data_IF_380968565549
#
_entry.id   IF_380968565549
#
_cell.length_a   1.000
_cell.length_b   1.000
_cell.length_c   1.000
_cell.angle_alpha   90.00
_cell.angle_beta   90.00
_cell.angle_gamma   90.00
#
_symmetry.space_group_name_H-M   'P 1'
#
loop_
_entity.id
_entity.type
_entity.pdbx_description
1 polymer ?
#
# COMPACT_ATOMS: atom_id res chain seq x y z
N UNK A 1 -21.80 -7.27 17.62
CA UNK A 1 -20.60 -8.13 16.19
C UNK A 1 -19.44 -8.03 16.39
N UNK A 2 -18.45 -8.54 16.22
CA UNK A 2 -17.39 -7.77 15.97
C UNK A 2 -16.29 -8.16 14.92
N UNK A 3 -15.44 -7.72 14.76
CA UNK A 3 -14.29 -7.54 13.18
C UNK A 3 -13.78 -8.76 13.34
N UNK A 4 -12.97 -9.17 12.20
CA UNK A 4 -12.30 -10.49 12.36
C UNK A 4 -10.64 -10.35 13.30
N UNK A 5 -10.15 -9.26 13.15
CA UNK A 5 -9.21 -9.14 13.60
C UNK A 5 -9.35 -8.82 15.27
N UNK A 6 -10.39 -7.71 15.60
CA UNK A 6 -10.40 -7.52 16.87
C UNK A 6 -10.67 -9.04 17.59
N UNK A 7 -11.37 -9.89 17.01
CA UNK A 7 -11.74 -11.14 17.49
C UNK A 7 -10.43 -11.57 17.56
N UNK A 8 -9.48 -11.78 17.09
CA UNK A 8 -8.21 -13.00 17.33
C UNK A 8 -7.10 -12.01 17.73
N UNK A 9 -7.03 -10.79 17.70
CA UNK A 9 -6.04 -10.14 18.49
C UNK A 9 -6.53 -10.02 19.90
N UNK A 10 -7.92 -9.86 20.49
CA UNK A 10 -8.07 -9.85 21.79
C UNK A 10 -8.53 -10.96 22.14
N UNK A 11 -8.47 -12.28 21.14
CA UNK A 11 -8.76 -13.53 21.69
C UNK A 11 -10.28 -13.75 22.24
N UNK A 12 -11.18 -13.21 21.73
CA UNK A 12 -12.66 -13.00 21.78
C UNK A 12 -13.51 -14.15 20.97
N UNK A 13 -14.33 -14.87 21.81
CA UNK A 13 -15.19 -16.05 21.20
C UNK A 13 -16.60 -15.21 21.11
N UNK A 14 -17.34 -16.39 20.64
CA UNK A 14 -19.15 -16.22 20.97
C UNK A 14 -19.55 -16.25 22.01
N UNK A 15 -20.46 -15.96 22.39
CA UNK A 15 -21.18 -15.49 23.66
C UNK A 15 -19.82 -14.96 25.07
N UNK A 16 -19.08 -14.20 24.77
CA UNK A 16 -17.81 -13.60 25.57
C UNK A 16 -19.02 -12.18 25.62
N UNK A 17 -18.25 -11.64 27.06
CA UNK A 17 -18.95 -10.31 27.71
C UNK A 17 -17.68 -9.59 26.92
N UNK A 18 -17.97 -7.90 26.25
CA UNK A 18 -17.40 -7.45 26.22
C UNK A 18 -17.31 -6.07 26.80
N UNK A 19 -16.26 -5.29 27.67
CA UNK A 19 -16.41 -4.12 28.53
C UNK A 19 -16.39 -2.88 27.62
N UNK A 20 -17.17 -1.81 26.94
CA UNK A 20 -17.01 -0.79 26.14
C UNK A 20 -16.43 0.32 27.08
N UNK A 21 -15.12 1.27 26.63
CA UNK A 21 -15.38 2.28 27.71
C UNK A 21 -14.80 3.33 26.78
N UNK A 22 -14.57 4.60 27.67
CA UNK A 22 -14.22 5.94 27.20
C UNK A 22 -12.58 6.31 27.21
N UNK A 23 -11.90 6.54 26.27
CA UNK A 23 -11.02 6.55 26.23
C UNK A 23 -10.50 6.67 24.99
N UNK A 24 -9.03 7.39 24.58
CA UNK A 24 -8.47 7.97 23.51
C UNK A 24 -6.79 7.04 23.54
N UNK A 25 -6.97 5.56 23.26
CA UNK A 25 -5.82 4.83 23.14
C UNK A 25 -5.62 3.90 24.25
N UNK A 26 -4.37 3.77 24.57
CA UNK A 26 -4.27 3.01 25.66
C UNK A 26 -4.74 2.79 27.29
N UNK A 27 -6.00 4.45 27.38
CA UNK A 27 -6.26 4.45 28.74
C UNK A 27 -7.50 4.16 28.55
N UNK A 28 -8.26 4.02 29.22
CA UNK A 28 -9.59 3.77 29.53
C UNK A 28 -9.68 4.31 30.81
N UNK A 29 -10.78 6.21 30.69
CA UNK A 29 -10.78 6.62 31.60
C UNK A 29 -12.37 6.15 32.16
N UNK A 30 -13.49 5.61 32.15
CA UNK A 30 -14.43 5.10 32.38
C UNK A 30 -14.75 3.46 31.49
N UNK A 31 -15.19 2.54 31.93
CA UNK A 31 -15.86 1.19 31.81
C UNK A 31 -16.88 1.33 31.88
N UNK A 32 -17.92 -0.06 30.95
CA UNK A 32 -19.27 0.45 31.32
C UNK A 32 -19.17 -1.21 31.54
N UNK A 33 -18.80 -1.51 32.57
CA UNK A 33 -18.84 -3.10 33.45
C UNK A 33 -20.26 -3.10 34.19
N UNK A 34 -21.05 -2.52 34.40
CA UNK A 34 -22.09 -2.80 34.54
C UNK A 34 -22.92 -3.10 33.75
N UNK A 35 -23.01 -2.64 32.56
CA UNK A 35 -23.36 -2.97 31.33
C UNK A 35 -23.13 -4.02 29.92
N UNK A 36 -21.87 -5.09 30.18
CA UNK A 36 -21.46 -5.51 29.05
C UNK A 36 -21.90 -5.93 28.16
N UNK A 37 -21.73 -5.72 26.88
CA UNK A 37 -22.27 -6.39 25.48
C UNK A 37 -21.32 -7.88 25.30
N UNK A 38 -22.51 -9.05 24.70
CA UNK A 38 -22.12 -9.78 24.17
C UNK A 38 -21.75 -10.00 23.08
N UNK A 39 -21.10 -10.53 22.82
CA UNK A 39 -20.22 -11.35 21.40
C UNK A 39 -21.63 -12.06 20.97
N UNK A 40 -22.79 -11.97 19.46
CA UNK A 40 -23.43 -12.64 18.88
C UNK A 40 -22.93 -13.06 17.67
N UNK A 41 -21.79 -12.48 17.35
CA UNK A 41 -21.16 -12.81 15.63
C UNK A 41 -19.98 -12.21 15.34
N UNK A 42 -19.06 -12.75 15.23
CA UNK A 42 -17.41 -12.92 14.72
C UNK A 42 -17.65 -12.70 13.08
N UNK A 43 -17.19 -11.00 12.36
CA UNK A 43 -16.99 -11.23 10.69
C UNK A 43 -16.44 -11.92 10.30
N UNK A 44 -16.34 -12.61 9.23
CA UNK A 44 -15.52 -12.72 8.07
C UNK A 44 -14.67 -12.11 7.50
N UNK A 45 -12.89 -12.08 7.72
CA UNK A 45 -12.54 -11.40 6.88
C UNK A 45 -11.78 -11.07 5.99
N UNK A 46 -12.61 -9.89 5.85
CA UNK A 46 -12.12 -8.90 4.79
C UNK A 46 -11.31 -8.22 4.34
N UNK A 47 -10.30 -8.28 4.75
CA UNK A 47 -9.33 -6.81 4.89
C UNK A 47 -9.44 -5.76 4.74
N UNK A 48 -10.56 -5.25 5.58
CA UNK A 48 -10.58 -3.99 5.39
C UNK A 48 -10.69 -3.12 6.68
N UNK A 49 -10.59 -2.02 7.05
CA UNK A 49 -10.99 -1.33 8.09
C UNK A 49 -12.09 -2.33 8.86
N UNK A 50 -13.10 -2.78 8.55
CA UNK A 50 -14.38 -3.22 9.69
C UNK A 50 -13.89 -4.66 10.01
N UNK A 51 -12.84 -5.65 9.80
CA UNK A 51 -12.37 -5.89 10.51
C UNK A 51 -11.60 -6.31 11.72
N UNK A 52 -11.13 -4.32 11.86
CA UNK A 52 -11.18 -3.62 13.42
C UNK A 52 -11.90 -2.93 14.01
N UNK A 53 -13.07 -3.28 13.57
CA UNK A 53 -14.40 -2.37 14.35
C UNK A 53 -14.94 -3.63 15.40
N UNK A 54 -16.15 -2.61 16.02
CA UNK A 54 -17.01 -3.65 17.01
C UNK A 54 -17.97 -2.91 17.02
N UNK A 55 -19.20 -3.56 16.70
CA UNK A 55 -20.60 -2.88 16.13
C UNK A 55 -21.65 -3.23 17.11
N UNK A 56 -21.85 -2.31 17.82
CA UNK A 56 -23.44 -2.76 18.47
C UNK A 56 -24.37 -1.59 18.69
N UNK A 57 -25.20 -2.03 18.73
CA UNK A 57 -26.34 -1.57 18.21
C UNK A 57 -26.92 0.08 18.73
N UNK A 58 -27.46 1.09 18.08
CA UNK A 58 -27.60 2.58 18.49
C UNK A 58 -28.78 2.34 20.14
N UNK A 59 -29.60 1.44 20.06
CA UNK A 59 -30.52 0.81 21.37
C UNK A 59 -29.46 0.71 22.45
N UNK A 60 -28.64 -0.28 22.40
CA UNK A 60 -27.07 -0.43 22.61
C UNK A 60 -26.51 0.59 23.52
N UNK A 61 -26.44 1.30 22.55
CA UNK A 61 -25.29 2.40 23.38
C UNK A 61 -26.61 3.32 23.69
N UNK A 62 -27.85 3.43 23.64
CA UNK A 62 -28.46 4.10 24.59
C UNK A 62 -29.06 3.63 25.71
N UNK A 63 -29.04 2.36 25.94
CA UNK A 63 -29.05 1.71 26.63
C UNK A 63 -27.96 1.60 27.88
N UNK A 64 -26.74 1.90 27.81
CA UNK A 64 -25.81 1.78 28.67
C UNK A 64 -25.38 3.30 29.26
N UNK A 65 -26.01 4.22 28.50
CA UNK A 65 -25.81 5.71 29.49
C UNK A 65 -26.98 6.07 29.34
N UNK A 66 -28.15 5.20 29.43
CA UNK A 66 -29.80 5.97 29.91
C UNK A 66 -29.57 6.49 31.46
N UNK A 67 -29.13 5.67 32.30
CA UNK A 67 -28.72 6.49 33.79
C UNK A 67 -27.71 7.89 34.14
N UNK A 68 -26.81 7.87 32.92
CA UNK A 68 -25.67 8.81 32.62
C UNK A 68 -26.03 10.52 32.53
N UNK A 69 -25.56 10.92 33.35
CA UNK A 69 -25.87 12.13 33.21
C UNK A 69 -25.18 13.32 32.80
N UNK A 70 -24.67 14.28 31.88
CA UNK A 70 -23.83 14.78 31.61
C UNK A 70 -22.54 14.30 31.45
N UNK A 71 -22.46 13.18 30.83
CA UNK A 71 -21.35 12.13 30.69
C UNK A 71 -20.55 11.25 31.67
N UNK A 72 -21.45 11.47 33.28
CA UNK A 72 -20.74 11.04 34.12
C UNK A 72 -21.59 9.81 34.48
N UNK A 73 -21.07 9.14 35.35
CA UNK A 73 -21.64 7.67 35.55
C UNK A 73 -22.54 7.81 36.88
N UNK A 74 -23.77 6.71 37.02
CA UNK A 74 -24.63 6.93 38.45
C UNK A 74 -23.86 6.94 39.74
N UNK A 75 -24.70 7.75 40.83
CA UNK A 75 -24.34 7.38 41.74
C UNK A 75 -24.27 5.96 42.50
N UNK A 76 -23.77 5.61 43.29
CA UNK A 76 -23.90 4.37 44.08
C UNK A 76 -25.16 4.17 44.53
N UNK A 77 -26.17 3.05 44.17
CA UNK A 77 -26.92 3.19 44.36
C UNK A 77 -28.69 3.51 43.62
N UNK A 78 -28.04 3.79 42.54
CA UNK A 78 -28.97 5.09 41.66
C UNK A 78 -29.18 4.26 40.16
N UNK A 79 -27.85 3.72 39.92
CA UNK A 79 -28.18 2.82 38.60
C UNK A 79 -29.25 1.81 38.22
N UNK A 80 -30.01 1.82 37.37
CA UNK A 80 -30.93 1.19 36.87
C UNK A 80 -30.77 -0.26 36.38
N UNK A 81 -31.61 -1.23 36.91
CA UNK A 81 -31.34 -2.45 36.48
C UNK A 81 -31.56 -3.02 35.40
N UNK A 82 -31.09 -4.06 34.90
CA UNK A 82 -31.53 -4.62 33.25
C UNK A 82 -32.79 -4.45 33.06
N UNK A 83 -33.47 -5.38 33.81
CA UNK A 83 -35.11 -5.20 34.08
C UNK A 83 -35.96 -3.82 33.54
N UNK A 84 -35.54 -3.00 34.45
CA UNK A 84 -35.92 -1.47 34.34
C UNK A 84 -35.11 -0.82 33.07
N UNK A 85 -34.05 -0.77 32.46
CA UNK A 85 -33.58 -0.36 31.60
C UNK A 85 -34.24 -0.79 29.97
N UNK A 86 -34.75 -2.44 30.09
CA UNK A 86 -35.19 -2.77 28.94
C UNK A 86 -36.99 -2.18 29.17
N UNK A 87 -37.18 -1.60 29.48
CA UNK A 87 -38.63 -1.50 29.81
C UNK A 87 -38.83 0.13 29.18
N UNK A 88 -37.32 0.73 29.25
CA UNK A 88 -37.53 1.93 28.31
C UNK A 88 -37.87 2.51 27.22
N UNK A 89 -38.42 3.66 26.63
CA UNK A 89 -37.74 3.43 24.99
C UNK A 89 -36.10 3.82 24.62
N UNK A 90 -36.05 2.96 23.84
CA UNK A 90 -34.12 2.92 23.90
C UNK A 90 -34.15 3.44 22.30
N UNK A 91 -34.78 3.98 21.98
CA UNK A 91 -34.38 4.47 20.46
C UNK A 91 -33.53 5.97 20.81
N UNK A 92 -32.49 6.16 20.29
CA UNK A 92 -31.51 7.26 20.02
C UNK A 92 -32.85 8.34 19.84
N UNK A 93 -32.57 9.38 20.70
CA UNK A 93 -32.68 10.96 20.05
C UNK A 93 -32.24 11.76 19.10
N UNK A 94 -30.59 11.35 19.60
CA UNK A 94 -29.50 12.13 18.85
C UNK A 94 -28.25 10.94 18.25
N UNK A 95 -27.90 11.28 17.05
CA UNK A 95 -27.31 10.25 16.26
C UNK A 95 -25.87 11.01 15.81
N UNK A 96 -24.44 10.87 15.69
CA UNK A 96 -23.29 11.90 15.34
C UNK A 96 -23.18 11.37 14.39
N UNK A 97 -23.46 10.15 13.82
CA UNK A 97 -23.43 10.60 12.05
C UNK A 97 -24.40 9.44 11.18
N UNK A 98 -24.57 10.00 10.10
CA UNK A 98 -25.29 8.76 9.22
C UNK A 98 -25.38 9.47 7.71
N UNK A 99 -25.45 7.78 6.90
CA UNK A 99 -25.13 8.17 5.44
C UNK A 99 -26.13 8.31 4.65
N UNK A 100 -26.37 9.32 3.81
CA UNK A 100 -27.23 9.18 3.28
C UNK A 100 -26.94 9.20 1.36
N UNK A 101 -27.55 8.26 1.18
CA UNK A 101 -27.98 8.08 -0.52
C UNK A 101 -28.78 8.49 -1.18
N UNK A 102 -28.29 8.99 -1.79
CA UNK A 102 -28.90 10.22 -2.88
C UNK A 102 -29.36 9.67 -4.43
N UNK A 103 -30.40 9.77 -4.51
CA UNK A 103 -30.91 9.36 -5.80
C UNK A 103 -30.46 9.73 -7.46
N UNK A 104 -29.79 10.99 -7.07
CA UNK A 104 -29.42 11.44 -8.75
C UNK A 104 -28.05 12.66 -7.71
N UNK A 105 -26.87 11.68 -9.07
CA UNK A 105 -25.78 12.54 -8.12
C UNK A 105 -25.47 13.93 -7.92
N UNK A 106 -25.92 14.52 -9.57
CA UNK A 106 -26.09 16.18 -10.18
C UNK A 106 -26.61 16.76 -8.62
N UNK A 107 -27.25 16.25 -7.55
CA UNK A 107 -27.58 17.08 -6.39
C UNK A 107 -26.58 17.32 -5.12
N UNK A 108 -26.02 16.11 -5.52
CA UNK A 108 -24.22 15.75 -4.13
C UNK A 108 -24.02 17.44 -3.83
N UNK A 109 -23.03 18.22 -4.26
CA UNK A 109 -23.16 19.29 -3.94
C UNK A 109 -24.02 20.79 -3.51
N UNK A 110 -25.24 20.14 -4.20
CA UNK A 110 -26.65 21.13 -3.48
C UNK A 110 -27.17 20.97 -2.00
N UNK A 111 -27.32 19.35 -1.70
CA UNK A 111 -27.56 19.03 -0.59
C UNK A 111 -26.35 18.73 0.22
N UNK A 112 -25.04 18.71 0.03
CA UNK A 112 -23.95 18.75 0.76
C UNK A 112 -23.83 20.75 1.45
N UNK A 113 -24.02 21.84 0.69
CA UNK A 113 -24.41 22.90 0.72
C UNK A 113 -25.31 23.63 1.66
N UNK A 114 -26.27 22.67 1.63
CA UNK A 114 -27.77 22.85 2.04
C UNK A 114 -27.50 22.62 3.64
N UNK A 115 -27.13 21.44 3.76
CA UNK A 115 -26.62 20.81 5.50
C UNK A 115 -25.84 21.35 5.77
N UNK A 116 -24.42 21.73 4.97
CA UNK A 116 -23.36 22.44 5.86
C UNK A 116 -23.70 24.13 6.40
N UNK A 117 -25.44 24.55 5.61
CA UNK A 117 -25.46 25.68 5.73
C UNK A 117 -26.80 26.29 6.38
N UNK A 118 -27.11 24.83 7.34
CA UNK A 118 -28.18 24.71 8.17
C UNK A 118 -28.16 24.96 9.69
N UNK A 119 -28.96 26.38 9.95
CA UNK A 119 -28.64 27.58 10.98
C UNK A 119 -28.96 26.79 12.43
N UNK A 120 -30.27 25.97 11.83
CA UNK A 120 -30.81 25.16 13.49
C UNK A 120 -30.24 24.25 13.94
N UNK A 121 -28.83 23.77 13.42
CA UNK A 121 -28.33 22.18 13.61
C UNK A 121 -26.68 23.15 13.42
N UNK A 122 -26.04 22.53 14.16
CA UNK A 122 -24.35 22.80 13.01
C UNK A 122 -24.03 21.32 12.46
N UNK A 123 -24.48 21.37 11.37
CA UNK A 123 -24.47 19.93 10.96
C UNK A 123 -23.15 20.05 9.86
N UNK A 124 -22.15 18.67 9.80
CA UNK A 124 -21.32 18.70 8.98
C UNK A 124 -21.47 17.20 8.19
N UNK A 125 -22.06 17.79 6.24
CA UNK A 125 -21.82 17.19 5.30
C UNK A 125 -20.56 17.32 4.44
N UNK A 126 -20.12 15.93 4.36
CA UNK A 126 -18.75 14.87 3.73
C UNK A 126 -19.06 14.74 2.54
N UNK A 127 -18.73 14.69 1.01
CA UNK A 127 -18.55 13.94 0.04
C UNK A 127 -17.67 12.74 0.63
N UNK A 128 -17.56 11.35 0.69
CA UNK A 128 -16.77 9.97 0.89
C UNK A 128 -16.08 10.10 -0.19
N UNK A 129 -16.68 10.23 -1.81
CA UNK A 129 -16.17 9.90 -2.92
C UNK A 129 -15.36 10.86 -3.48
N UNK A 130 -15.53 12.19 -2.73
CA UNK A 130 -14.57 13.15 -3.29
C UNK A 130 -13.65 13.32 -2.07
N UNK A 131 -13.65 13.33 -1.05
CA UNK A 131 -12.53 12.83 0.57
C UNK A 131 -11.85 12.00 0.33
N UNK A 132 -12.04 10.45 -0.87
CA UNK A 132 -10.80 9.62 -1.24
C UNK A 132 -10.17 10.04 -2.64
N UNK A 133 -11.35 10.69 -3.86
CA UNK A 133 -10.48 10.93 -4.69
C UNK A 133 -9.14 12.40 -4.30
N UNK A 134 -9.31 13.00 -3.25
CA UNK A 134 -8.04 13.98 -2.69
C UNK A 134 -7.25 13.46 -1.79
N UNK A 135 -7.29 12.24 -1.29
CA UNK A 135 -6.39 11.10 -0.64
C UNK A 135 -5.72 10.70 -1.89
N UNK A 136 -6.12 9.87 -2.78
CA UNK A 136 -5.65 9.33 -4.33
C UNK A 136 -4.66 10.36 -4.95
N UNK A 137 -5.06 11.61 -5.13
CA UNK A 137 -4.56 12.95 -5.62
C UNK A 137 -3.28 12.87 -4.42
N UNK A 138 -3.25 12.95 -3.49
CA UNK A 138 -2.27 13.12 -2.76
C UNK A 138 -0.80 11.87 -2.82
N UNK A 139 -1.59 10.72 -2.90
CA UNK A 139 -0.81 9.38 -2.96
C UNK A 139 -0.42 9.44 -4.61
N UNK A 140 -1.03 10.02 -5.48
CA UNK A 140 -0.56 10.00 -7.26
C UNK A 140 1.07 11.01 -6.73
N UNK A 141 0.86 12.25 -6.38
CA UNK A 141 1.70 13.30 -6.46
C UNK A 141 3.17 12.46 -5.67
N UNK A 142 2.98 11.70 -4.56
CA UNK A 142 4.10 11.24 -3.63
C UNK A 142 4.82 10.31 -4.73
N UNK A 143 3.61 9.06 -5.44
CA UNK A 143 3.87 8.13 -6.31
C UNK A 143 5.11 8.91 -7.65
N UNK A 144 4.60 10.26 -8.31
CA UNK A 144 5.12 10.84 -8.98
C UNK A 144 6.34 11.32 -8.36
N UNK A 145 6.81 11.66 -7.68
CA UNK A 145 8.01 11.76 -6.75
C UNK A 145 8.84 10.97 -6.85
N UNK A 146 8.52 9.48 -6.67
CA UNK A 146 9.20 8.62 -6.26
C UNK A 146 9.65 7.63 -7.56
N UNK A 147 8.44 7.96 -8.60
CA UNK A 147 9.03 7.46 -9.92
C UNK A 147 9.66 8.42 -10.85
N UNK A 148 9.72 9.78 -10.52
CA UNK A 148 11.57 10.50 -10.86
C UNK A 148 12.20 10.14 -10.64
N UNK A 149 12.91 9.75 -9.24
CA UNK A 149 13.91 8.96 -8.38
C UNK A 149 14.52 7.84 -9.05
N UNK A 150 13.20 6.94 -9.18
CA UNK A 150 13.10 5.62 -10.07
C UNK A 150 14.03 5.39 -11.03
N UNK A 151 13.53 6.84 -12.29
CA UNK A 151 14.23 7.20 -13.32
C UNK A 151 15.47 7.22 -12.71
N UNK A 152 16.07 8.31 -12.44
CA UNK A 152 16.98 8.56 -12.01
C UNK A 152 18.24 7.70 -11.64
N UNK A 153 17.30 6.96 -10.57
CA UNK A 153 18.17 5.70 -10.31
C UNK A 153 18.83 4.66 -11.31
N UNK A 154 17.38 4.39 -12.55
CA UNK A 154 17.76 3.75 -13.57
C UNK A 154 18.98 4.21 -14.71
N UNK A 155 18.74 5.05 -14.46
CA UNK A 155 19.72 5.96 -15.69
C UNK A 155 21.00 5.74 -14.93
N UNK A 156 21.11 6.45 -13.76
CA UNK A 156 22.78 6.25 -12.91
C UNK A 156 22.89 4.53 -12.87
N UNK A 157 22.06 3.59 -12.53
CA UNK A 157 22.43 2.33 -12.79
C UNK A 157 23.16 1.95 -14.40
N UNK A 158 22.41 2.32 -15.57
CA UNK A 158 22.70 1.95 -16.87
C UNK A 158 23.89 2.60 -17.12
N UNK A 159 24.12 3.97 -16.74
CA UNK A 159 25.67 4.72 -16.73
C UNK A 159 27.15 3.83 -16.24
N UNK A 160 26.78 3.26 -14.63
CA UNK A 160 27.45 2.63 -14.41
C UNK A 160 27.89 0.98 -14.88
N UNK A 161 26.74 0.73 -15.83
CA UNK A 161 26.74 -0.73 -16.72
C UNK A 161 27.44 -0.50 -17.55
N UNK A 162 27.76 0.78 -18.49
CA UNK A 162 28.46 1.64 -19.87
C UNK A 162 30.07 1.49 -19.22
N UNK A 163 30.17 1.82 -18.05
CA UNK A 163 31.19 2.46 -17.79
C UNK A 163 32.13 1.15 -17.50
N UNK A 164 31.70 0.61 -16.91
CA UNK A 164 31.64 -1.11 -16.47
C UNK A 164 32.52 -2.23 -17.29
N UNK A 165 31.22 -2.03 -18.49
CA UNK A 165 31.79 -2.56 -19.70
C UNK A 165 32.42 -2.07 -20.92
N UNK A 166 32.87 -0.71 -20.93
CA UNK A 166 33.83 -0.02 -21.71
C UNK A 166 35.04 -0.59 -20.73
N UNK A 167 35.35 -0.42 -19.58
CA UNK A 167 36.50 -0.72 -18.55
C UNK A 167 37.01 -2.32 -19.00
N UNK A 168 36.24 -3.25 -18.94
CA UNK A 168 36.09 -4.35 -19.19
C UNK A 168 36.80 -4.48 -20.67
N UNK A 169 36.38 -3.75 -21.36
CA UNK A 169 37.21 -3.94 -22.62
C UNK A 169 37.83 -3.49 -22.94
N UNK A 170 38.93 -2.98 -22.26
CA UNK A 170 40.09 -2.33 -22.17
C UNK A 170 40.78 -3.23 -21.65
N UNK A 171 40.43 -3.81 -20.59
CA UNK A 171 41.36 -4.67 -19.58
C UNK A 171 41.42 -6.31 -20.96
N UNK A 172 40.21 -6.46 -21.11
CA UNK A 172 40.12 -7.87 -21.94
C UNK A 172 40.67 -7.80 -23.20
N UNK A 173 41.59 -6.88 -23.90
CA UNK A 173 41.82 -6.82 -25.04
C UNK A 173 42.65 -7.94 -25.57
N UNK A 174 43.39 -7.96 -24.82
CA UNK A 174 44.45 -9.14 -25.31
C UNK A 174 43.47 -10.59 -25.45
N UNK A 175 42.54 -10.83 -24.58
CA UNK A 175 41.30 -12.03 -24.88
C UNK A 175 40.66 -12.12 -26.21
N UNK A 176 40.52 -10.53 -26.53
CA UNK A 176 39.47 -10.42 -27.84
C UNK A 176 40.37 -10.50 -29.26
N UNK A 177 42.10 -10.13 -29.06
CA UNK A 177 43.07 -10.54 -29.84
C UNK A 177 43.02 -12.20 -30.18
N UNK A 178 42.55 -12.55 -29.14
CA UNK A 178 43.20 -14.02 -29.26
C UNK A 178 41.80 -14.68 -29.88
N UNK A 179 40.71 -14.06 -29.63
CA UNK A 179 39.51 -15.07 -30.29
C UNK A 179 39.56 -14.24 -31.80
N UNK A 180 40.01 -12.85 -31.96
CA UNK A 180 40.49 -13.08 -33.61
C UNK A 180 41.37 -13.38 -34.17
N UNK A 181 42.45 -13.89 -34.00
CA UNK A 181 43.43 -15.05 -33.98
C UNK A 181 42.61 -16.04 -34.41
N UNK A 182 41.70 -16.98 -34.03
CA UNK A 182 40.97 -17.85 -34.18
C UNK A 182 39.68 -17.84 -35.14
N UNK A 183 39.62 -16.65 -35.56
CA UNK A 183 38.80 -16.39 -36.77
C UNK A 183 37.43 -15.52 -36.28
N UNK A 184 37.01 -15.31 -35.30
CA UNK A 184 36.06 -14.29 -34.75
C UNK A 184 35.92 -12.76 -35.22
N UNK A 185 34.84 -12.72 -35.83
CA UNK A 185 34.74 -11.05 -36.65
C UNK A 185 34.27 -10.45 -36.04
N UNK A 186 34.11 -9.15 -35.98
CA UNK A 186 34.25 -8.00 -35.22
C UNK A 186 32.81 -8.15 -35.14
N UNK A 187 31.66 -8.50 -35.69
CA UNK A 187 30.19 -9.07 -35.46
C UNK A 187 30.07 -9.67 -34.35
N UNK A 188 30.98 -10.81 -33.78
CA UNK A 188 30.96 -11.57 -32.66
C UNK A 188 31.09 -11.32 -31.45
N UNK A 189 32.69 -10.24 -31.67
CA UNK A 189 32.71 -8.93 -30.12
C UNK A 189 31.66 -8.62 -30.07
N UNK A 190 31.23 -7.81 -30.82
CA UNK A 190 30.33 -6.72 -30.65
C UNK A 190 28.18 -7.45 -30.03
N UNK A 191 28.15 -8.79 -30.82
CA UNK A 191 27.37 -9.69 -30.04
C UNK A 191 27.63 -10.14 -28.82
N UNK A 192 28.57 -10.52 -28.02
CA UNK A 192 28.83 -11.11 -27.05
C UNK A 192 28.71 -9.85 -26.24
N UNK A 193 29.22 -8.42 -26.32
CA UNK A 193 29.06 -7.07 -25.03
C UNK A 193 27.44 -6.86 -25.31
N UNK A 194 26.59 -6.97 -26.31
CA UNK A 194 25.26 -7.02 -26.17
C UNK A 194 24.62 -8.03 -25.10
N UNK A 195 24.82 -9.10 -25.23
CA UNK A 195 24.60 -9.98 -24.42
C UNK A 195 24.88 -10.10 -23.20
N UNK A 196 26.05 -9.57 -22.76
CA UNK A 196 26.72 -9.67 -21.35
C UNK A 196 26.05 -8.80 -20.98
N UNK A 197 25.44 -7.24 -21.35
CA UNK A 197 24.67 -6.16 -21.35
C UNK A 197 23.37 -6.77 -20.72
N UNK A 198 22.84 -7.57 -21.67
CA UNK A 198 21.79 -8.59 -21.50
C UNK A 198 21.32 -9.31 -20.17
N UNK A 199 22.43 -10.09 -20.03
CA UNK A 199 22.34 -11.19 -18.99
C UNK A 199 22.58 -10.14 -17.39
N UNK A 200 23.45 -9.35 -17.52
CA UNK A 200 23.34 -8.53 -16.37
C UNK A 200 22.33 -7.71 -15.89
N UNK A 201 21.55 -7.45 -17.30
CA UNK A 201 20.11 -6.58 -16.83
C UNK A 201 19.01 -7.63 -16.90
N UNK A 202 19.07 -8.70 -16.88
CA UNK A 202 18.19 -9.78 -16.63
C UNK A 202 18.78 -10.23 -15.08
N UNK A 203 19.81 -10.49 -14.91
CA UNK A 203 20.12 -10.96 -13.73
C UNK A 203 19.36 -9.53 -12.88
N UNK A 204 19.85 -8.52 -12.90
CA UNK A 204 19.90 -7.13 -11.73
C UNK A 204 18.17 -7.25 -11.93
N UNK A 205 17.14 -7.58 -12.85
CA UNK A 205 16.13 -7.60 -12.95
C UNK A 205 15.32 -8.84 -11.28
N UNK A 206 15.86 -9.84 -12.23
CA UNK A 206 15.87 -11.25 -11.09
C UNK A 206 15.44 -10.60 -9.94
N UNK A 207 17.22 -10.23 -9.34
CA UNK A 207 17.40 -9.89 -8.33
C UNK A 207 16.63 -8.69 -7.25
N UNK A 208 15.95 -7.92 -8.22
CA UNK A 208 15.22 -6.77 -7.93
C UNK A 208 14.18 -7.08 -6.96
N UNK A 209 13.21 -7.93 -8.89
CA UNK A 209 11.89 -8.31 -8.25
C UNK A 209 12.15 -9.49 -6.73
N UNK A 210 13.19 -10.28 -6.82
CA UNK A 210 13.40 -11.26 -5.48
C UNK A 210 13.17 -10.69 -4.28
N UNK A 211 14.24 -9.51 -3.99
CA UNK A 211 14.05 -8.09 -3.12
C UNK A 211 12.44 -7.93 -3.05
N UNK A 212 12.48 -7.11 -3.89
CA UNK A 212 10.66 -6.83 -3.48
C UNK A 212 9.62 -7.13 -3.19
N UNK A 213 9.62 -8.66 -3.80
CA UNK A 213 8.74 -9.58 -2.98
C UNK A 213 9.18 -10.08 -1.54
N UNK A 214 10.45 -10.47 -1.47
CA UNK A 214 10.60 -10.30 -0.05
C UNK A 214 10.01 -9.28 1.18
N UNK A 215 10.40 -8.38 0.47
CA UNK A 215 9.76 -6.88 1.23
C UNK A 215 8.72 -6.43 1.45
N UNK A 216 7.74 -7.22 0.46
CA UNK A 216 6.62 -7.40 0.52
C UNK A 216 5.89 -8.23 1.68
N UNK A 217 6.76 -9.33 1.75
CA UNK A 217 6.41 -10.46 2.45
C UNK A 217 6.52 -10.19 4.04
N UNK A 218 7.79 -9.81 4.29
CA UNK A 218 8.52 -9.12 5.38
C UNK A 218 7.13 -7.77 6.09
N UNK A 219 6.72 -6.81 5.26
CA UNK A 219 6.37 -5.50 5.54
C UNK A 219 4.86 -5.84 5.49
N UNK A 220 4.16 -6.78 4.38
CA UNK A 220 2.55 -7.04 4.97
C UNK A 220 2.35 -7.34 6.35
N UNK A 221 2.48 -8.02 7.15
CA UNK A 221 1.76 -7.85 8.61
C UNK A 221 1.74 -6.97 9.45
N UNK A 222 3.38 -6.15 8.78
CA UNK A 222 3.43 -4.88 9.98
C UNK A 222 2.72 -3.87 9.41
N UNK A 223 2.42 -3.59 7.92
CA UNK A 223 1.69 -3.14 7.66
C UNK A 223 0.19 -3.00 7.95
N UNK A 224 -0.27 -4.98 8.04
CA UNK A 224 -1.85 -4.87 8.48
C UNK A 224 -1.61 -4.57 9.91
N UNK A 225 -0.58 -4.25 11.26
CA UNK A 225 -0.72 -4.40 12.36
C UNK A 225 -1.45 -2.60 13.03
N UNK A 226 -0.23 -2.16 12.19
CA UNK A 226 0.06 -0.91 12.62
C UNK A 226 -0.55 0.14 11.73
N UNK A 227 -1.30 -0.21 10.48
CA UNK A 227 -1.70 0.80 10.21
C UNK A 227 -3.44 0.50 9.32
N UNK A 228 -3.68 -1.08 9.57
CA UNK A 228 -4.93 -1.56 8.79
C UNK A 228 -4.71 -1.51 7.49
N UNK A 229 -3.56 -1.51 6.36
CA UNK A 229 -3.04 -1.53 5.77
C UNK A 229 -2.78 -2.74 4.88
N UNK A 230 -4.25 -3.98 4.52
CA UNK A 230 -3.77 -5.07 3.82
C UNK A 230 -3.51 -4.98 2.41
N UNK A 231 -1.59 -4.93 2.30
CA UNK A 231 -1.02 -5.55 0.81
C UNK A 231 -1.39 -6.76 0.54
N UNK A 232 -1.96 -7.19 -0.48
CA UNK A 232 -2.01 -7.93 -1.35
C UNK A 232 -0.47 -8.24 -2.20
N UNK A 233 0.23 -9.69 -2.00
CA UNK A 233 1.25 -10.04 -2.89
C UNK A 233 1.21 -10.92 -3.70
N UNK A 234 -0.14 -9.59 -5.21
CA UNK A 234 -0.39 -10.18 -6.64
C UNK A 234 1.06 -10.17 -7.42
N UNK A 235 0.59 -11.51 -8.05
CA UNK A 235 1.32 -11.26 -8.98
C UNK A 235 1.84 -10.25 -9.86
N UNK A 236 3.24 -10.19 -10.93
CA UNK A 236 3.57 -8.79 -11.48
C UNK A 236 2.31 -8.59 -12.64
N UNK A 237 2.02 -7.53 -12.46
CA UNK A 237 0.52 -7.22 -13.56
C UNK A 237 1.37 -6.80 -14.94
N UNK A 238 0.17 -6.78 -16.06
CA UNK A 238 0.82 -6.93 -17.40
C UNK A 238 1.36 -5.26 -17.46
N UNK A 239 1.24 -4.38 -16.70
CA UNK A 239 2.13 -3.11 -17.08
C UNK A 239 3.06 -3.16 -16.18
N UNK A 240 3.75 -3.85 -15.47
CA UNK A 240 5.17 -4.17 -14.21
C UNK A 240 5.87 -4.81 -15.84
N UNK A 241 5.51 -6.09 -16.33
CA UNK A 241 5.74 -6.89 -17.46
C UNK A 241 6.73 -5.86 -18.48
N UNK A 242 5.40 -4.64 -19.17
CA UNK A 242 5.74 -3.81 -20.04
C UNK A 242 7.39 -3.31 -19.07
N UNK A 243 7.14 -2.92 -18.66
CA UNK A 243 8.16 -2.18 -17.85
C UNK A 243 9.93 -3.03 -17.56
N UNK A 244 9.82 -4.08 -17.22
CA UNK A 244 10.42 -5.30 -17.66
C UNK A 244 10.85 -5.40 -18.77
N UNK A 245 10.03 -5.30 -19.58
CA UNK A 245 11.01 -5.81 -20.91
C UNK A 245 11.40 -4.34 -21.31
N UNK A 246 10.80 -2.60 -21.43
CA UNK A 246 11.58 -1.63 -21.34
C UNK A 246 13.01 -1.56 -20.76
N UNK A 247 13.10 -2.20 -19.62
CA UNK A 247 14.53 -2.29 -19.19
C UNK A 247 15.08 -3.26 -19.80
N UNK A 248 14.98 -4.41 -19.92
CA UNK A 248 15.92 -5.48 -20.82
C UNK A 248 16.40 -4.35 -22.15
N UNK A 249 15.66 -3.89 -22.37
CA UNK A 249 15.74 -3.09 -24.44
C UNK A 249 16.48 -1.72 -23.85
N UNK A 250 16.52 -1.24 -22.88
CA UNK A 250 17.48 -0.14 -22.29
C UNK A 250 18.58 -0.52 -22.05
N UNK A 251 19.02 -1.59 -21.39
CA UNK A 251 20.23 -2.21 -20.64
C UNK A 251 21.16 -3.02 -22.49
N UNK A 252 19.99 -3.42 -23.18
CA UNK A 252 20.71 -4.10 -24.65
C UNK A 252 20.93 -2.89 -25.80
N UNK A 253 20.28 -1.70 -25.74
CA UNK A 253 20.96 0.14 -26.20
C UNK A 253 22.09 -0.06 -25.71
N UNK A 254 22.44 -0.03 -24.18
CA UNK A 254 23.53 0.46 -23.67
C UNK A 254 24.45 -0.49 -24.02
N UNK A 255 24.33 -1.42 -24.09
CA UNK A 255 25.56 -2.54 -24.47
C UNK A 255 25.85 -2.31 -25.96
N UNK A 256 24.89 -1.33 -26.61
CA UNK A 256 25.50 -1.12 -28.10
C UNK A 256 26.59 0.00 -28.06
N UNK A 257 26.58 0.91 -27.53
CA UNK A 257 27.71 1.82 -27.23
C UNK A 257 29.37 0.92 -27.44
N UNK A 258 29.33 0.06 -26.49
CA UNK A 258 30.88 -0.72 -26.08
C UNK A 258 31.09 -1.49 -27.78
N UNK A 259 29.57 -1.84 -28.17
CA UNK A 259 29.63 -2.76 -28.96
C UNK A 259 30.37 -2.31 -30.10
N UNK A 260 29.90 -0.96 -31.00
CA UNK A 260 30.14 -0.23 -31.77
C UNK A 260 31.39 -0.03 -32.03
N UNK A 261 31.97 0.58 -30.37
CA UNK A 261 33.08 1.24 -30.25
C UNK A 261 34.49 -0.10 -30.56
N UNK A 262 34.16 -1.66 -29.82
CA UNK A 262 35.04 -2.72 -30.37
C UNK A 262 35.03 -2.92 -31.31
N UNK A 263 33.74 -2.72 -32.76
CA UNK A 263 33.61 -3.12 -33.67
C UNK A 263 34.39 -1.90 -34.73
N UNK A 264 34.78 -0.67 -34.43
CA UNK A 264 35.14 0.12 -35.18
C UNK A 264 37.07 -0.12 -34.68
N UNK A 265 37.43 -0.47 -33.77
CA UNK A 265 38.52 -0.40 -33.13
C UNK A 265 39.14 -1.87 -34.08
N UNK A 266 38.17 -3.10 -33.86
CA UNK A 266 38.70 -4.41 -34.32
C UNK A 266 38.83 -4.17 -36.21
N UNK A 267 38.36 -2.94 -36.74
CA UNK A 267 38.35 -3.04 -38.08
C UNK A 267 39.79 -2.25 -38.57
N UNK A 268 40.02 -1.17 -37.74
CA UNK A 268 41.22 -0.85 -38.27
C UNK A 268 42.56 -1.18 -37.48
N UNK A 269 42.65 -2.55 -36.51
CA UNK A 269 43.44 -2.75 -35.81
C UNK A 269 43.81 -4.43 -36.93
N UNK A 270 42.97 -4.52 -37.80
CA UNK A 270 42.92 -5.70 -39.13
C UNK A 270 43.46 -5.00 -40.45
N UNK A 271 43.76 -4.07 -40.41
CA UNK A 271 44.04 -3.03 -41.77
C UNK A 271 45.66 -2.59 -41.56
N UNK A 272 46.32 -3.01 -39.85
CA UNK A 272 47.63 -2.20 -39.96
C UNK A 272 48.54 -3.37 -39.92
N UNK A 273 49.35 -3.54 -40.66
CA UNK A 273 50.53 -4.48 -40.74
C UNK A 273 51.38 -4.00 -39.92
N UNK A 274 51.74 -4.50 -38.62
CA UNK A 274 52.91 -3.81 -37.91
C UNK A 274 53.90 -4.93 -38.58
N UNK A 275 54.60 -4.11 -39.09
CA UNK A 275 56.39 -4.26 -39.00
C UNK A 275 57.31 -4.42 -38.01
#
# INVERSE_FOLDING_TARGET
MIGSEVAKELNYQLNEEIIVAHGTGKKSFLQHDDRPFKVTGILRPTGTPVDQTVHVSLEGITAMHVDWESGAPPMEGESLNFEEVMKLDLQPEEITSFLIGLKSKIHAFKIQREINSYKEEPLSAILPGVALQELWNILRTAETGLRVITWFVLFAGLLGMITALLSGLNERRREMAILRSVGAGPGTISFLLIFESTVLTVAGIIFGLLILYIALFVSQPILEAYFGLFISVDSLSYKDLILLVGIVFAGMLMGLIPAIKAYRQSLADGMTVRL
#
